data_IF_518996776355
#
_entry.id   IF_518996776355
#
_cell.length_a   1.000
_cell.length_b   1.000
_cell.length_c   1.000
_cell.angle_alpha   90.00
_cell.angle_beta   90.00
_cell.angle_gamma   90.00
#
_symmetry.space_group_name_H-M   'P 1'
#
loop_
_entity.id
_entity.type
_entity.pdbx_description
1 polymer ?
#
# COMPACT_ATOMS: atom_id res chain seq x y z
N UNK A 1 -18.29 -8.84 -4.88
CA UNK A 1 -18.14 -7.34 -5.61
C UNK A 1 -16.81 -7.24 -5.34
N UNK A 2 -15.78 -6.89 -6.62
CA UNK A 2 -14.25 -6.93 -7.03
C UNK A 2 -13.96 -5.83 -6.60
N UNK A 3 -12.83 -5.58 -5.52
CA UNK A 3 -11.98 -4.08 -4.87
C UNK A 3 -10.97 -4.02 -5.91
N UNK A 4 -11.37 -3.17 -7.03
CA UNK A 4 -10.00 -3.04 -8.49
C UNK A 4 -9.69 -2.16 -7.65
N UNK A 5 -8.28 -2.60 -7.30
CA UNK A 5 -7.43 -1.55 -7.23
C UNK A 5 -6.43 -1.05 -8.55
N UNK A 6 -6.99 0.22 -8.44
CA UNK A 6 -6.03 0.86 -10.26
C UNK A 6 -5.16 0.54 -11.19
N UNK A 7 -5.21 -0.23 -11.79
CA UNK A 7 -3.89 -0.58 -12.14
C UNK A 7 -2.70 0.23 -11.86
N UNK A 8 -1.73 -0.06 -11.47
CA UNK A 8 -0.63 0.96 -11.23
C UNK A 8 0.78 1.26 -12.14
N UNK A 9 0.13 2.73 -12.94
CA UNK A 9 1.15 2.89 -14.28
C UNK A 9 2.46 3.26 -13.43
N UNK A 10 3.47 1.78 -14.14
CA UNK A 10 4.45 1.82 -13.87
C UNK A 10 5.11 2.11 -15.28
N UNK A 11 6.42 2.82 -15.24
CA UNK A 11 7.47 3.04 -16.26
C UNK A 11 8.79 2.49 -15.56
N UNK A 12 9.85 1.52 -16.18
CA UNK A 12 10.86 1.36 -15.84
C UNK A 12 11.83 2.14 -17.04
N UNK A 13 13.10 2.84 -15.63
CA UNK A 13 13.65 4.42 -16.50
C UNK A 13 15.30 2.97 -16.43
N UNK A 14 15.51 2.66 -16.87
CA UNK A 14 16.83 1.74 -16.61
C UNK A 14 16.84 0.89 -15.73
N UNK A 15 17.42 1.12 -14.35
CA UNK A 15 17.61 0.65 -13.11
C UNK A 15 16.50 0.96 -12.14
N UNK A 16 16.14 2.00 -12.76
CA UNK A 16 14.80 2.58 -11.34
C UNK A 16 13.34 2.28 -11.76
N UNK A 17 12.31 2.00 -11.26
CA UNK A 17 11.06 1.73 -11.08
C UNK A 17 10.11 2.72 -10.73
N UNK A 18 9.30 3.84 -11.84
CA UNK A 18 8.27 4.54 -11.59
C UNK A 18 6.73 4.36 -11.32
N UNK A 19 6.35 4.70 -10.62
CA UNK A 19 5.16 4.58 -10.38
C UNK A 19 4.33 5.75 -10.49
N UNK A 20 3.94 6.46 -11.69
CA UNK A 20 3.33 7.73 -11.88
C UNK A 20 1.62 7.56 -11.56
N UNK A 21 1.12 7.05 -10.90
CA UNK A 21 -0.15 7.33 -10.56
C UNK A 21 0.24 6.85 -8.98
N UNK A 22 1.25 7.25 -8.29
CA UNK A 22 1.29 6.25 -6.72
C UNK A 22 0.21 7.17 -6.03
N UNK A 23 -0.18 8.28 -6.00
CA UNK A 23 -1.03 8.97 -5.46
C UNK A 23 -2.80 8.87 -5.32
N UNK A 24 -2.71 8.15 -6.71
CA UNK A 24 -4.17 7.63 -7.11
C UNK A 24 -4.27 6.50 -6.50
N UNK A 25 -3.74 5.88 -6.72
CA UNK A 25 -3.69 4.28 -5.80
C UNK A 25 -4.03 4.48 -4.43
N UNK A 26 -3.12 5.38 -3.63
CA UNK A 26 -3.38 5.65 -2.32
C UNK A 26 -4.33 6.28 -1.70
N UNK A 27 -4.70 7.22 -2.42
CA UNK A 27 -6.20 7.91 -2.11
C UNK A 27 -7.34 7.07 -2.30
N UNK A 28 -6.99 6.64 -3.36
CA UNK A 28 -8.42 4.87 -3.43
C UNK A 28 -8.42 4.58 -2.88
N UNK A 29 -7.12 3.65 -1.45
CA UNK A 29 -7.01 3.05 -0.82
C UNK A 29 -6.90 3.91 0.62
N UNK A 30 -7.65 4.77 0.62
CA UNK A 30 -7.75 5.87 1.98
C UNK A 30 -6.53 5.25 2.56
N UNK A 31 -4.98 5.66 1.94
CA UNK A 31 -3.93 5.68 3.00
C UNK A 31 -3.23 6.59 3.28
N UNK A 32 -2.52 6.58 4.23
CA UNK A 32 -0.67 7.32 3.63
C UNK A 32 -0.06 6.98 3.03
N UNK A 33 0.78 7.88 2.02
CA UNK A 33 1.41 7.54 0.54
C UNK A 33 3.15 6.69 1.12
N UNK A 34 3.63 7.07 2.64
CA UNK A 34 4.68 6.90 2.94
C UNK A 34 4.19 5.70 3.53
N UNK A 35 3.44 5.08 4.23
CA UNK A 35 2.99 3.98 4.83
C UNK A 35 3.02 2.80 3.53
N UNK A 36 2.13 2.49 2.58
CA UNK A 36 2.11 2.23 1.42
C UNK A 36 3.63 2.05 0.77
N UNK A 37 4.30 3.21 0.76
CA UNK A 37 5.80 3.21 0.65
C UNK A 37 6.91 2.31 0.82
N UNK A 38 6.92 2.06 2.30
CA UNK A 38 7.72 1.70 3.13
C UNK A 38 7.15 0.54 3.17
N UNK A 39 6.24 -0.37 3.03
CA UNK A 39 5.70 -1.54 2.87
C UNK A 39 6.22 -2.18 1.26
N UNK A 40 6.28 -1.23 0.40
CA UNK A 40 6.57 -1.72 -1.14
C UNK A 40 7.92 -1.81 -0.96
N UNK A 41 8.38 -0.95 -0.60
CA UNK A 41 10.22 -0.91 -0.98
C UNK A 41 10.62 -1.69 0.28
N UNK A 42 9.95 -2.42 1.59
CA UNK A 42 10.63 -3.38 2.37
C UNK A 42 10.19 -4.60 1.23
N UNK A 43 9.09 -5.26 1.37
CA UNK A 43 8.58 -6.41 0.03
C UNK A 43 9.72 -6.40 -1.02
N UNK A 44 9.92 -5.21 -1.78
CA UNK A 44 10.94 -5.46 -3.15
C UNK A 44 12.50 -5.09 -2.54
N UNK A 45 12.51 -4.86 -1.36
CA UNK A 45 14.11 -5.51 -0.53
C UNK A 45 14.70 -4.23 -1.39
N UNK A 46 13.98 -2.87 -1.69
CA UNK A 46 14.65 -1.47 -2.07
C UNK A 46 14.63 -0.03 -1.45
N UNK A 47 15.02 0.47 -1.92
CA UNK A 47 14.84 2.40 -1.45
C UNK A 47 13.78 2.48 -2.31
N UNK A 48 12.33 3.39 -1.78
CA UNK A 48 11.64 4.05 -2.29
C UNK A 48 11.82 5.11 -1.75
N UNK A 49 11.34 6.25 -3.02
CA UNK A 49 11.51 7.47 -2.32
C UNK A 49 9.47 7.76 -2.91
N UNK A 50 8.99 9.15 -2.04
CA UNK A 50 7.66 9.38 -2.94
C UNK A 50 7.72 10.98 -2.88
N UNK A 51 7.62 11.42 -4.63
CA UNK A 51 8.05 12.71 -5.01
C UNK A 51 6.77 13.54 -5.76
N UNK A 52 6.50 14.36 -6.01
CA UNK A 52 5.41 15.01 -6.96
C UNK A 52 4.01 14.28 -7.14
N UNK A 53 3.42 12.98 -6.13
CA UNK A 53 2.27 12.09 -6.29
C UNK A 53 2.78 10.89 -7.23
N UNK A 54 4.46 10.33 -7.76
CA UNK A 54 5.52 9.42 -7.90
C UNK A 54 5.78 9.05 -7.39
N UNK A 55 5.82 7.54 -7.00
CA UNK A 55 7.03 6.39 -6.65
C UNK A 55 8.07 5.91 -7.07
N UNK A 56 8.88 6.77 -6.44
CA UNK A 56 10.43 6.13 -7.39
C UNK A 56 11.26 5.14 -6.22
N UNK A 57 11.01 4.01 -6.77
CA UNK A 57 11.95 2.58 -6.21
C UNK A 57 13.46 2.12 -6.95
N UNK A 58 14.44 1.76 -6.67
CA UNK A 58 15.79 1.35 -6.85
C UNK A 58 15.66 0.03 -7.52
N UNK A 59 15.55 -0.21 -8.78
CA UNK A 59 15.46 -1.86 -8.90
C UNK A 59 14.41 -2.01 -10.55
N UNK A 60 14.30 -2.73 -10.70
CA UNK A 60 13.96 -3.52 -12.27
C UNK A 60 12.20 -4.03 -11.90
N UNK A 61 11.02 -3.50 -11.68
CA UNK A 61 9.97 -3.99 -11.32
C UNK A 61 9.52 -4.30 -12.16
N UNK A 62 8.59 -5.61 -12.50
CA UNK A 62 7.49 -5.23 -13.41
C UNK A 62 6.18 -4.87 -12.69
N UNK A 63 4.99 -4.12 -13.81
CA UNK A 63 4.07 -3.76 -13.44
C UNK A 63 3.09 -5.12 -12.56
N UNK A 64 3.04 -6.49 -13.12
CA UNK A 64 2.39 -7.19 -12.38
C UNK A 64 2.95 -7.44 -10.78
N UNK A 65 4.06 -7.38 -10.84
CA UNK A 65 4.77 -7.66 -9.27
C UNK A 65 4.44 -6.32 -8.47
N UNK A 66 4.32 -5.50 -8.82
CA UNK A 66 4.17 -4.39 -8.53
C UNK A 66 1.95 -4.61 -7.64
N UNK A 67 1.55 -4.70 -9.00
CA UNK A 67 0.30 -5.04 -8.64
C UNK A 67 -0.17 -5.97 -7.95
N UNK A 68 0.53 -6.84 -7.61
CA UNK A 68 0.19 -8.02 -6.93
C UNK A 68 0.58 -7.47 -5.32
N UNK A 69 1.66 -7.18 -5.29
CA UNK A 69 1.74 -6.13 -4.02
C UNK A 69 0.82 -5.40 -3.41
N UNK A 70 0.76 -4.40 -3.67
CA UNK A 70 -0.79 -3.66 -3.61
C UNK A 70 -1.78 -4.44 -3.29
N UNK A 71 -2.48 -5.42 -3.83
CA UNK A 71 -3.04 -6.21 -3.77
C UNK A 71 -2.85 -6.83 -2.37
N UNK A 72 -2.08 -7.75 -1.79
CA UNK A 72 -1.50 -8.23 -0.57
C UNK A 72 -1.82 -6.86 0.55
N UNK A 73 -1.59 -5.73 0.31
CA UNK A 73 -1.60 -5.13 0.62
C UNK A 73 -2.74 -4.48 1.32
N UNK A 74 -3.47 -4.09 0.01
CA UNK A 74 -4.99 -4.15 0.20
C UNK A 74 -5.36 -5.22 1.39
N UNK A 75 -5.56 -6.33 0.88
CA UNK A 75 -6.06 -7.78 1.73
C UNK A 75 -5.55 -7.52 3.23
N UNK A 76 -4.50 -6.83 3.31
CA UNK A 76 -3.94 -7.01 4.84
C UNK A 76 -4.10 -5.96 5.68
N UNK A 77 -4.06 -4.32 4.97
CA UNK A 77 -4.06 -3.21 5.48
C UNK A 77 -5.26 -2.47 5.05
N UNK A 78 -6.16 -2.56 4.26
CA UNK A 78 -7.37 -1.99 3.85
C UNK A 78 -8.93 -3.01 4.27
N UNK A 79 -8.66 -4.44 4.17
CA UNK A 79 -9.76 -5.10 3.74
C UNK A 79 -10.10 -5.47 5.27
N UNK A 80 -10.72 -5.57 6.09
CA UNK A 80 -11.05 -6.02 7.46
C UNK A 80 -11.36 -7.03 7.45
N UNK A 81 -10.67 -7.96 8.35
CA UNK A 81 -10.60 -9.59 8.65
C UNK A 81 -12.20 -10.22 8.91
N UNK A 82 -12.85 -9.37 9.52
CA UNK A 82 -14.13 -9.53 10.15
C UNK A 82 -15.08 -9.27 9.71
N UNK A 83 -15.23 -8.16 8.71
CA UNK A 83 -16.63 -7.30 7.90
C UNK A 83 -16.32 -6.99 6.31
N UNK A 84 -15.02 -7.93 6.24
CA UNK A 84 -14.36 -7.35 4.56
C UNK A 84 -14.53 -6.58 3.85
N UNK A 85 -14.60 -5.21 4.40
CA UNK A 85 -14.99 -4.27 4.37
C UNK A 85 -13.72 -3.04 4.32
N UNK A 86 -13.54 -2.29 3.16
CA UNK A 86 -12.32 -1.46 2.95
C UNK A 86 -12.41 -0.78 4.18
N UNK A 87 -13.39 -0.25 4.60
CA UNK A 87 -13.36 1.24 6.09
C UNK A 87 -12.78 0.80 7.08
N UNK A 88 -11.55 0.83 6.93
CA UNK A 88 -10.25 0.38 7.76
C UNK A 88 -9.28 1.63 8.29
N UNK A 89 -9.43 2.26 9.39
CA UNK A 89 -8.18 3.16 9.56
C UNK A 89 -7.27 2.58 10.27
N UNK A 90 -5.58 3.20 10.21
CA UNK A 90 -4.05 2.45 10.35
C UNK A 90 -4.03 3.84 11.64
N UNK A 91 -4.26 3.26 13.11
CA UNK A 91 -3.96 3.99 14.34
C UNK A 91 -2.50 3.41 14.97
N UNK A 92 -1.63 4.48 15.13
CA UNK A 92 -0.24 4.16 15.72
C UNK A 92 0.12 4.30 17.13
N UNK A 93 0.21 3.36 17.78
CA UNK A 93 0.09 3.02 19.22
C UNK A 93 1.37 2.79 20.21
N UNK A 94 2.07 4.19 19.68
CA UNK A 94 3.63 3.87 20.35
C UNK A 94 4.17 2.92 19.66
N UNK A 95 5.00 1.80 19.91
CA UNK A 95 5.63 0.68 18.69
C UNK A 95 5.02 -0.27 17.79
N UNK A 96 3.73 0.35 18.21
CA UNK A 96 2.83 -1.01 17.40
C UNK A 96 1.51 0.03 16.52
N UNK A 97 1.45 -0.67 15.59
CA UNK A 97 0.25 -0.26 14.65
C UNK A 97 -0.87 -0.92 14.72
N UNK A 98 -2.38 -0.29 14.80
CA UNK A 98 -3.59 -0.79 15.01
C UNK A 98 -4.79 -0.37 13.72
N UNK A 99 -4.80 -1.42 13.29
CA UNK A 99 -5.85 -1.18 12.13
C UNK A 99 -7.54 -1.64 12.53
N UNK A 100 -7.56 -0.24 12.65
CA UNK A 100 -9.24 -0.32 12.90
C UNK A 100 -10.33 -0.12 12.60
N UNK A 101 -11.34 -0.83 12.33
CA UNK A 101 -13.03 -0.79 11.17
C UNK A 101 -13.57 -0.25 11.90
N UNK A 102 -13.54 0.81 11.14
CA UNK A 102 -14.85 1.55 11.66
C UNK A 102 -16.36 1.38 11.22
N UNK A 103 -16.80 0.24 10.57
CA UNK A 103 -17.28 -0.40 9.82
C UNK A 103 -18.11 -1.45 11.09
N UNK A 104 -17.34 -2.01 11.69
CA UNK A 104 -17.61 -3.28 12.37
C UNK A 104 -16.95 -2.97 13.93
N UNK A 105 -16.35 -2.21 14.05
CA UNK A 105 -15.18 -1.80 15.65
C UNK A 105 -14.08 -2.79 15.50
N UNK A 106 -13.54 -3.47 14.70
CA UNK A 106 -12.87 -4.33 15.08
C UNK A 106 -11.13 -3.70 15.44
N UNK A 107 -10.76 -4.22 16.14
CA UNK A 107 -9.02 -3.95 16.20
C UNK A 107 -8.31 -4.56 16.29
N UNK A 108 -7.85 -4.81 15.18
CA UNK A 108 -6.63 -5.39 14.76
C UNK A 108 -5.64 -5.21 15.33
N UNK A 109 -4.25 -5.69 15.69
CA UNK A 109 -2.57 -5.02 15.60
C UNK A 109 -1.81 -6.00 14.41
N UNK A 110 -1.46 -5.20 13.82
CA UNK A 110 -0.62 -4.88 12.27
C UNK A 110 0.60 -4.52 13.02
N UNK A 111 1.25 -5.80 12.55
CA UNK A 111 3.09 -6.34 12.88
C UNK A 111 3.71 -5.36 11.38
N UNK A 112 4.26 -3.79 11.87
CA UNK A 112 5.15 -3.38 10.53
C UNK A 112 6.10 -3.99 10.96
N UNK A 113 6.56 -5.41 10.76
CA UNK A 113 8.02 -5.87 11.05
C UNK A 113 8.67 -5.37 10.04
#
# INVERSE_FOLDING_TARGET
>A
ERFEVPLAQVQVIGARTIVVNFSDVVDRLNRDPHHVLKYLAKEMATAGSFEGGRGYFQGKFSRETINRLIGVYSNRFVICPVCHRPDTRIVRGGRLSFLVCEACGARSSILTT
#
